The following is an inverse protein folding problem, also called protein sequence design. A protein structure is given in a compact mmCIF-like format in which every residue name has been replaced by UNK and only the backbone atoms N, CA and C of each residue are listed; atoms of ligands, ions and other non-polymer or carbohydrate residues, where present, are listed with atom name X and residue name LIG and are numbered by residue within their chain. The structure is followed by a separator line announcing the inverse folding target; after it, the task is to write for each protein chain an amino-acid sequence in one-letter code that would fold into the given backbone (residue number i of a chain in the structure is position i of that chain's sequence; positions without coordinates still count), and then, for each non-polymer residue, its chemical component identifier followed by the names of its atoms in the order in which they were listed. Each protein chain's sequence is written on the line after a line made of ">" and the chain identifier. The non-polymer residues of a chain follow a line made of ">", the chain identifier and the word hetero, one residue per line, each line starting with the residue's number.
data_IF_394610077956
#
_entry.id   IF_394610077956
#
_cell.length_a   1.000
_cell.length_b   1.000
_cell.length_c   1.000
_cell.angle_alpha   90.00
_cell.angle_beta   90.00
_cell.angle_gamma   90.00
#
_symmetry.space_group_name_H-M   'P 1'
#
loop_
_entity.id
_entity.type
_entity.pdbx_description
1 polymer ?
#
# COMPACT_ATOMS: atom_id res chain seq x y z
N UNK A 1 14.41 -19.29 -23.85
CA UNK A 1 14.31 -18.55 -22.86
C UNK A 1 13.55 -19.52 -21.51
N UNK A 2 14.33 -19.69 -20.86
CA UNK A 2 13.63 -19.51 -19.44
C UNK A 2 12.51 -18.40 -18.84
N UNK A 3 11.96 -18.86 -17.78
CA UNK A 3 11.52 -17.63 -16.87
C UNK A 3 12.08 -17.01 -16.13
N UNK A 4 13.27 -17.87 -15.69
CA UNK A 4 14.12 -17.08 -15.38
C UNK A 4 15.40 -16.35 -16.03
N UNK A 5 15.26 -16.30 -17.49
CA UNK A 5 15.57 -15.85 -18.23
C UNK A 5 15.35 -14.66 -18.97
N UNK A 6 13.78 -14.42 -18.79
CA UNK A 6 13.02 -13.51 -19.40
C UNK A 6 12.76 -12.56 -18.01
N UNK A 7 12.83 -13.17 -16.79
CA UNK A 7 12.91 -12.31 -15.69
C UNK A 7 14.30 -11.51 -15.45
N UNK A 8 15.30 -12.01 -15.49
CA UNK A 8 16.54 -11.34 -15.58
C UNK A 8 16.40 -10.24 -16.66
N UNK A 9 16.22 -10.32 -17.93
CA UNK A 9 16.15 -9.30 -18.70
C UNK A 9 14.88 -8.04 -18.37
N UNK A 10 13.97 -8.57 -17.59
CA UNK A 10 13.15 -7.82 -17.14
C UNK A 10 13.01 -6.77 -16.16
N UNK A 11 14.09 -7.17 -15.14
CA UNK A 11 14.45 -6.29 -14.35
C UNK A 11 15.72 -5.44 -14.70
N UNK A 12 16.58 -6.00 -15.39
CA UNK A 12 17.61 -5.39 -16.30
C UNK A 12 17.27 -4.18 -17.17
N UNK A 13 16.33 -4.31 -17.73
CA UNK A 13 15.29 -2.94 -18.37
C UNK A 13 14.37 -1.91 -17.22
N UNK A 14 14.42 -2.84 -16.61
CA UNK A 14 14.04 -1.90 -15.33
C UNK A 14 14.58 -1.15 -14.71
N UNK A 15 15.92 -1.38 -13.89
CA UNK A 15 16.83 -1.34 -13.70
C UNK A 15 17.84 0.13 -14.40
N UNK A 16 17.65 0.04 -15.60
CA UNK A 16 17.95 0.92 -16.61
C UNK A 16 17.04 2.13 -16.32
N UNK A 17 15.83 1.85 -16.72
CA UNK A 17 14.76 2.96 -16.19
C UNK A 17 14.99 4.14 -14.46
N UNK A 18 15.60 2.90 -13.62
CA UNK A 18 15.29 3.47 -12.35
C UNK A 18 16.97 4.43 -11.92
N UNK A 19 17.58 3.80 -12.78
CA UNK A 19 18.71 4.44 -13.06
C UNK A 19 18.67 5.65 -13.63
N UNK A 20 18.02 5.71 -15.12
CA UNK A 20 17.93 7.60 -14.98
C UNK A 20 17.29 8.07 -13.77
N UNK A 21 16.49 7.72 -13.15
CA UNK A 21 16.16 8.20 -11.89
C UNK A 21 17.15 8.62 -10.99
N UNK A 22 17.75 8.12 -10.62
CA UNK A 22 19.49 8.38 -9.69
C UNK A 22 20.10 9.15 -10.35
N UNK A 23 20.45 8.89 -11.53
CA UNK A 23 21.14 9.93 -12.15
C UNK A 23 20.42 11.78 -11.77
N UNK A 24 19.31 11.87 -12.38
CA UNK A 24 18.76 12.88 -12.05
C UNK A 24 18.37 13.41 -10.57
N UNK A 25 18.52 12.19 -9.76
CA UNK A 25 18.60 13.03 -7.99
C UNK A 25 19.60 12.89 -7.86
N UNK A 26 21.18 12.48 -8.09
CA UNK A 26 22.44 12.70 -7.96
C UNK A 26 22.87 14.16 -8.61
N UNK A 27 21.89 14.68 -9.85
CA UNK A 27 22.34 15.66 -10.54
C UNK A 27 21.80 16.75 -9.17
N UNK A 28 20.90 16.71 -8.64
CA UNK A 28 20.15 17.47 -7.91
C UNK A 28 20.85 17.64 -6.58
N UNK A 29 21.61 16.72 -6.25
CA UNK A 29 22.16 16.49 -4.68
C UNK A 29 23.14 17.24 -4.81
N UNK A 30 24.36 17.08 -6.10
CA UNK A 30 25.26 17.73 -6.37
C UNK A 30 25.05 18.95 -6.78
N UNK A 31 24.20 19.70 -7.27
CA UNK A 31 23.89 20.80 -7.91
C UNK A 31 24.01 21.11 -9.41
N UNK A 32 24.48 20.01 -10.09
CA UNK A 32 24.18 20.16 -10.99
C UNK A 32 23.02 20.47 -12.03
N UNK A 33 22.19 20.19 -11.38
CA UNK A 33 20.72 20.69 -11.36
C UNK A 33 19.94 21.52 -10.48
N UNK A 34 18.95 22.55 -10.66
CA UNK A 34 18.30 22.85 -8.99
C UNK A 34 16.99 22.26 -9.06
N UNK A 35 16.75 21.85 -9.07
CA UNK A 35 15.52 20.64 -9.08
C UNK A 35 15.09 19.06 -10.45
N UNK A 36 14.03 18.60 -9.63
CA UNK A 36 14.00 17.68 -10.80
C UNK A 36 12.24 17.15 -10.62
N UNK A 37 11.34 17.04 -11.64
CA UNK A 37 10.12 16.62 -11.56
C UNK A 37 9.70 15.27 -12.08
N UNK A 38 9.63 14.35 -11.05
CA UNK A 38 9.47 12.66 -10.93
C UNK A 38 8.10 12.62 -11.09
N UNK A 39 7.08 11.56 -12.13
CA UNK A 39 6.15 11.55 -12.30
C UNK A 39 5.46 9.80 -12.90
N UNK A 40 4.58 9.30 -12.45
CA UNK A 40 3.90 7.76 -13.12
C UNK A 40 3.40 7.52 -11.74
N UNK A 41 2.55 6.60 -12.49
CA UNK A 41 1.61 5.78 -11.34
C UNK A 41 2.29 5.81 -10.11
N UNK A 42 1.24 5.72 -9.31
CA UNK A 42 1.35 4.93 -7.76
C UNK A 42 1.79 3.77 -7.75
N UNK A 43 2.35 4.04 -6.69
CA UNK A 43 3.36 1.89 -6.34
C UNK A 43 4.02 1.28 -7.03
N UNK A 44 4.46 2.39 -7.82
CA UNK A 44 5.76 1.75 -8.34
C UNK A 44 7.47 2.35 -8.37
N UNK A 45 7.19 2.28 -7.04
CA UNK A 45 8.51 2.51 -6.34
C UNK A 45 9.18 4.31 -6.55
N UNK A 46 8.76 4.91 -6.65
CA UNK A 46 9.35 6.27 -7.73
C UNK A 46 9.93 7.26 -6.30
N UNK A 47 9.49 7.24 -5.14
CA UNK A 47 9.81 7.86 -3.58
C UNK A 47 10.76 6.71 -3.39
N UNK A 48 10.60 5.59 -3.26
CA UNK A 48 11.47 4.57 -2.69
C UNK A 48 13.02 4.55 -3.00
N UNK A 49 12.68 5.04 -4.86
CA UNK A 49 14.04 5.17 -5.21
C UNK A 49 15.15 6.44 -5.16
N UNK A 50 14.02 7.75 -4.90
CA UNK A 50 14.43 9.08 -4.58
C UNK A 50 15.46 8.77 -3.53
N UNK A 51 14.48 8.23 -2.26
CA UNK A 51 14.99 8.69 -0.88
C UNK A 51 16.18 7.48 -0.77
N UNK A 52 16.45 6.22 -1.55
CA UNK A 52 17.24 5.17 -1.45
C UNK A 52 18.43 5.76 -1.85
N UNK A 53 18.32 6.60 -2.81
CA UNK A 53 19.79 7.52 -3.73
C UNK A 53 20.10 8.44 -2.92
N UNK A 54 19.53 9.35 -1.92
CA UNK A 54 19.79 10.92 -1.74
C UNK A 54 20.20 9.63 -0.15
N UNK A 55 20.18 8.67 0.41
CA UNK A 55 20.58 8.18 1.66
C UNK A 55 21.98 7.37 1.37
N UNK A 56 21.92 6.61 0.13
CA UNK A 56 22.63 5.93 -0.62
C UNK A 56 24.41 7.26 -0.64
N UNK A 57 24.20 8.08 -0.87
CA UNK A 57 24.89 9.50 -1.32
C UNK A 57 25.05 10.08 -0.15
N UNK A 58 24.68 10.00 1.24
CA UNK A 58 24.70 10.68 2.51
C UNK A 58 24.32 12.06 2.68
N UNK A 59 23.56 12.20 1.65
CA UNK A 59 22.98 13.89 1.25
C UNK A 59 21.78 14.16 2.23
N UNK A 60 22.05 15.13 2.34
CA UNK A 60 21.20 15.57 3.71
C UNK A 60 19.83 16.12 3.07
N UNK A 61 18.49 15.44 3.58
CA UNK A 61 17.10 16.07 2.76
C UNK A 61 15.97 16.20 3.68
N UNK A 62 14.85 16.82 3.16
CA UNK A 62 13.98 17.57 4.20
C UNK A 62 12.43 16.73 2.96
N UNK A 63 12.23 15.49 4.07
CA UNK A 63 11.11 14.95 2.94
C UNK A 63 9.50 15.59 2.93
N UNK A 64 8.94 16.29 2.24
CA UNK A 64 7.62 16.96 2.48
C UNK A 64 6.49 15.97 2.14
N UNK A 65 5.64 15.21 2.46
CA UNK A 65 4.45 14.64 1.96
C UNK A 65 2.90 14.77 2.39
N UNK A 66 2.63 15.79 2.49
CA UNK A 66 1.12 16.17 3.33
C UNK A 66 1.62 17.85 2.29
N UNK A 67 -0.10 18.34 2.63
CA UNK A 67 -0.39 19.41 1.63
C UNK A 67 0.20 20.62 2.34
N UNK A 68 1.21 21.20 1.39
CA UNK A 68 1.66 22.00 1.37
C UNK A 68 1.36 23.82 0.47
N UNK A 69 1.25 24.30 1.36
CA UNK A 69 0.87 25.47 0.64
C UNK A 69 2.05 26.77 0.61
N UNK A 70 1.55 28.00 -0.09
CA UNK A 70 2.55 28.78 -1.16
C UNK A 70 3.75 29.08 0.13
N UNK A 71 3.00 29.65 1.09
CA UNK A 71 3.91 30.13 2.38
C UNK A 71 4.33 29.14 2.95
N UNK A 72 3.79 28.05 3.13
CA UNK A 72 4.39 27.23 4.13
C UNK A 72 5.94 26.61 3.40
N UNK A 73 6.05 26.31 1.79
CA UNK A 73 7.09 26.31 0.98
C UNK A 73 8.15 27.10 1.07
N UNK A 74 7.40 28.73 1.06
CA UNK A 74 8.17 29.75 1.26
C UNK A 74 9.23 29.21 2.57
N UNK A 75 8.46 28.98 3.91
CA UNK A 75 9.19 29.18 5.12
C UNK A 75 10.10 27.60 5.12
N UNK A 76 9.76 26.63 4.25
CA UNK A 76 10.54 25.19 4.39
C UNK A 76 11.53 25.96 3.96
N UNK A 77 11.83 26.54 2.42
CA UNK A 77 13.01 26.56 2.15
C UNK A 77 13.82 27.69 2.46
N UNK A 78 13.06 28.59 3.41
CA UNK A 78 14.09 29.53 4.39
C UNK A 78 15.00 28.94 5.49
N UNK A 79 13.93 28.14 6.15
CA UNK A 79 14.44 27.69 7.31
C UNK A 79 15.96 26.53 6.73
N UNK A 80 15.49 26.12 5.96
CA UNK A 80 16.64 24.90 5.13
C UNK A 80 17.30 24.66 4.15
N UNK A 81 17.77 26.48 3.68
CA UNK A 81 18.06 26.63 2.25
C UNK A 81 19.04 26.46 1.51
N UNK A 82 20.22 25.22 2.47
CA UNK A 82 21.10 24.75 1.79
C UNK A 82 20.82 23.22 1.10
N UNK A 83 19.20 22.46 1.71
CA UNK A 83 19.10 21.07 1.74
C UNK A 83 18.59 21.24 0.83
N UNK A 84 17.89 19.56 -0.03
CA UNK A 84 17.73 19.20 -1.07
C UNK A 84 16.10 18.85 0.25
N UNK A 85 15.28 18.94 -1.13
CA UNK A 85 13.53 19.61 -0.43
C UNK A 85 13.39 17.97 -1.51
N UNK A 86 12.79 16.86 -1.20
CA UNK A 86 11.82 16.03 -1.66
C UNK A 86 10.22 16.66 -1.37
N UNK A 87 9.41 16.21 -2.00
CA UNK A 87 8.41 17.06 -1.70
C UNK A 87 7.43 15.50 -2.96
N UNK A 88 6.36 15.26 -2.03
CA UNK A 88 5.87 13.79 -2.36
C UNK A 88 4.39 14.86 -3.04
N UNK A 89 3.24 13.67 -3.50
CA UNK A 89 1.87 13.94 -3.89
C UNK A 89 1.96 15.52 -4.24
N UNK A 90 3.03 16.17 -4.91
CA UNK A 90 2.96 17.50 -5.46
C UNK A 90 2.23 18.42 -6.33
N UNK A 91 0.75 17.13 -6.41
CA UNK A 91 -0.31 17.71 -7.72
C UNK A 91 -0.87 18.84 -7.33
N UNK A 92 -1.28 18.96 -5.78
CA UNK A 92 -1.82 19.98 -5.47
C UNK A 92 -1.37 20.87 -5.05
N UNK A 93 0.16 21.58 -5.36
CA UNK A 93 1.00 22.82 -5.60
C UNK A 93 0.42 22.99 -6.86
N UNK A 94 0.52 22.41 -7.94
CA UNK A 94 0.27 22.72 -9.25
C UNK A 94 -0.72 23.59 -9.48
N UNK A 95 -1.69 23.50 -8.88
CA UNK A 95 -2.85 24.27 -8.64
C UNK A 95 -3.01 25.40 -7.66
N UNK A 96 -2.15 25.79 -6.67
CA UNK A 96 -1.57 26.87 -5.98
C UNK A 96 -0.66 27.71 -6.77
N UNK A 97 -1.24 29.38 -7.39
CA UNK A 97 -0.72 30.02 -7.83
C UNK A 97 0.70 30.62 -7.10
N UNK A 98 0.55 30.27 -5.85
CA UNK A 98 1.51 30.92 -4.76
C UNK A 98 2.64 30.32 -4.76
N UNK A 99 1.99 29.11 -4.75
CA UNK A 99 3.48 27.80 -4.61
C UNK A 99 3.75 27.54 -5.87
N UNK A 100 3.18 27.96 -7.22
CA UNK A 100 3.96 27.99 -8.33
C UNK A 100 5.00 29.13 -8.63
N UNK A 101 4.58 30.52 -8.11
CA UNK A 101 5.31 31.94 -7.89
C UNK A 101 6.68 31.14 -7.01
N UNK A 102 6.09 31.17 -5.93
CA UNK A 102 8.19 30.11 -5.07
C UNK A 102 8.38 29.17 -5.26
N UNK A 103 7.86 28.38 -6.20
CA UNK A 103 9.02 27.33 -6.93
C UNK A 103 9.54 28.07 -8.05
N UNK A 104 9.28 28.86 -9.10
CA UNK A 104 9.80 29.30 -10.12
C UNK A 104 11.09 29.99 -9.51
N UNK A 105 11.54 31.29 -8.58
CA UNK A 105 12.13 31.92 -8.08
C UNK A 105 13.15 30.63 -7.11
N UNK A 106 12.68 29.54 -6.64
CA UNK A 106 13.54 28.58 -6.21
C UNK A 106 14.29 27.67 -6.91
N UNK A 107 13.89 27.61 -8.67
CA UNK A 107 13.98 26.52 -9.33
C UNK A 107 15.09 27.61 -10.76
N UNK A 108 15.24 28.72 -10.62
CA UNK A 108 16.26 29.31 -11.94
C UNK A 108 16.97 30.71 -10.62
N UNK A 109 18.08 30.83 -10.77
CA UNK A 109 18.58 31.94 -10.56
C UNK A 109 20.04 31.78 -11.19
N UNK A 110 21.04 32.94 -10.85
CA UNK A 110 22.41 33.27 -11.39
C UNK A 110 23.40 32.03 -11.14
N UNK A 111 24.10 32.18 -12.52
CA UNK A 111 25.18 31.50 -12.18
C UNK A 111 26.56 31.76 -11.20
N UNK A 112 26.66 31.51 -9.77
CA UNK A 112 27.38 31.49 -9.20
C UNK A 112 28.65 31.28 -9.72
N UNK A 113 30.25 32.17 -8.95
CA UNK A 113 31.57 31.21 -9.11
C UNK A 113 31.90 30.28 -9.29
N UNK A 114 31.14 29.40 -8.32
CA UNK A 114 31.62 28.08 -8.33
C UNK A 114 30.55 26.94 -9.39
N UNK A 115 29.90 27.80 -10.09
CA UNK A 115 28.87 26.46 -10.87
C UNK A 115 27.76 26.60 -10.20
N UNK A 116 27.35 26.90 -9.06
CA UNK A 116 26.18 26.46 -8.14
C UNK A 116 25.32 27.76 -8.46
N UNK A 117 23.86 27.63 -8.33
CA UNK A 117 22.81 28.79 -8.58
C UNK A 117 22.68 28.99 -7.44
N UNK A 118 22.83 30.60 -7.09
CA UNK A 118 22.52 31.28 -5.79
C UNK A 118 20.83 31.95 -6.46
N UNK A 119 19.80 31.30 -5.54
CA UNK A 119 18.58 32.00 -5.69
C UNK A 119 17.93 32.94 -4.63
N UNK A 120 17.53 34.05 -5.24
CA UNK A 120 16.86 34.55 -4.33
C UNK A 120 15.75 34.43 -4.42
N UNK A 121 15.11 34.07 -3.56
CA UNK A 121 13.45 33.54 -3.20
C UNK A 121 13.03 34.99 -2.35
N UNK A 122 11.77 35.78 -2.80
CA UNK A 122 11.35 36.84 -2.01
C UNK A 122 9.89 36.57 -1.66
N UNK A 123 9.13 37.00 -0.85
CA UNK A 123 7.76 36.82 -0.55
C UNK A 123 8.10 38.48 0.01
N UNK A 124 6.22 38.84 -0.64
CA UNK A 124 6.08 40.21 0.00
C UNK A 124 4.66 40.13 0.28
N UNK A 125 4.43 40.68 1.32
CA UNK A 125 2.70 40.87 1.70
C UNK A 125 2.59 42.42 2.56
N UNK A 126 2.01 43.43 1.47
CA UNK A 126 1.84 44.56 1.43
C UNK A 126 3.48 45.27 2.00
N UNK A 127 3.67 46.09 2.88
CA UNK A 127 5.08 47.08 3.08
C UNK A 127 6.34 45.77 3.65
N UNK A 128 5.94 44.35 4.30
CA UNK A 128 6.47 43.53 4.41
C UNK A 128 7.26 42.49 3.28
N UNK A 129 8.69 42.46 3.36
CA UNK A 129 9.29 41.88 2.35
C UNK A 129 10.29 41.06 3.19
N UNK A 130 10.47 39.90 2.96
CA UNK A 130 11.11 38.74 3.86
C UNK A 130 12.01 38.09 1.70
N UNK A 131 13.08 37.94 2.30
CA UNK A 131 13.93 37.33 1.24
C UNK A 131 15.33 36.49 2.00
N UNK A 132 15.46 35.01 1.06
CA UNK A 132 16.52 34.59 1.35
C UNK A 132 17.56 33.69 -0.02
N UNK A 133 18.52 33.67 0.01
CA UNK A 133 19.52 32.74 -1.10
C UNK A 133 19.13 31.46 -0.45
N UNK A 134 19.10 30.74 -1.84
CA UNK A 134 18.09 29.50 -1.56
C UNK A 134 19.02 29.03 -2.58
N UNK A 135 19.87 27.57 -1.68
CA UNK A 135 21.40 27.14 -2.77
C UNK A 135 20.76 25.73 -3.00
N UNK A 136 20.10 25.20 -1.86
CA UNK A 136 19.15 23.80 -2.39
C UNK A 136 18.75 23.16 -3.16
N UNK A 137 18.39 21.93 -3.54
CA UNK A 137 17.98 21.06 -4.56
C UNK A 137 16.28 21.11 -4.18
N UNK A 138 15.67 20.53 -5.14
CA UNK A 138 14.33 20.53 -4.91
C UNK A 138 13.87 19.03 -6.09
N UNK A 139 13.39 18.13 -5.06
CA UNK A 139 12.82 17.17 -5.82
C UNK A 139 11.47 16.99 -5.80
N UNK A 140 11.04 16.96 -6.93
CA UNK A 140 8.88 16.90 -6.86
C UNK A 140 8.67 15.44 -7.36
N UNK A 141 8.31 14.50 -6.42
CA UNK A 141 7.27 13.43 -6.89
C UNK A 141 6.10 13.61 -7.26
N UNK A 142 5.36 12.86 -8.13
CA UNK A 142 4.01 13.16 -8.82
C UNK A 142 3.00 11.78 -9.19
N UNK A 143 1.79 11.98 -8.84
CA UNK A 143 1.32 10.11 -9.91
C UNK A 143 0.48 10.71 -11.38
N UNK A 144 1.17 12.50 -11.43
CA UNK A 144 0.32 13.34 -12.91
C UNK A 144 1.48 13.85 -13.44
N UNK A 145 1.22 13.67 -14.62
CA UNK A 145 2.41 14.85 -15.34
C UNK A 145 2.16 16.51 -14.76
N UNK A 146 2.76 17.70 -15.58
CA UNK A 146 2.36 19.04 -15.11
C UNK A 146 1.39 19.61 -16.29
N UNK A 147 0.28 20.05 -16.21
CA UNK A 147 -0.43 20.05 -17.29
C UNK A 147 -0.18 21.56 -18.37
N UNK A 148 -0.27 21.36 -19.45
CA UNK A 148 -0.22 22.19 -20.51
C UNK A 148 -0.52 23.99 -20.26
N UNK A 149 0.13 24.58 -18.58
CA UNK A 149 -0.64 25.81 -18.22
C UNK A 149 0.61 26.44 -18.30
N UNK A 150 0.46 28.13 -18.79
CA UNK A 150 1.69 28.90 -18.64
C UNK A 150 2.15 29.00 -17.40
N UNK A 151 2.09 28.96 -16.34
CA UNK A 151 2.96 28.92 -14.57
C UNK A 151 3.45 27.52 -14.82
N UNK A 152 2.44 26.33 -15.39
CA UNK A 152 3.52 25.03 -15.07
C UNK A 152 4.52 24.61 -16.26
N UNK A 153 4.29 25.46 -17.66
CA UNK A 153 5.53 25.69 -18.60
C UNK A 153 6.97 26.08 -18.30
N UNK A 154 6.60 27.04 -17.21
CA UNK A 154 7.66 28.17 -16.38
C UNK A 154 8.67 27.02 -15.65
N UNK A 155 7.83 25.95 -14.59
CA UNK A 155 8.38 25.09 -14.24
C UNK A 155 9.06 23.96 -14.86
N UNK A 156 8.44 23.51 -15.91
CA UNK A 156 8.91 22.38 -16.82
C UNK A 156 10.32 22.96 -17.65
N UNK A 157 10.44 23.94 -17.79
CA UNK A 157 11.47 24.40 -18.51
C UNK A 157 13.11 25.07 -17.41
N UNK A 158 12.71 25.05 -16.42
CA UNK A 158 13.80 25.08 -15.51
C UNK A 158 13.79 23.88 -14.42
N UNK A 159 14.12 22.76 -14.55
CA UNK A 159 13.86 21.39 -14.65
C UNK A 159 13.85 20.00 -15.43
N UNK A 160 14.60 19.19 -15.18
CA UNK A 160 14.37 18.08 -15.87
C UNK A 160 12.99 17.15 -15.63
N UNK A 161 12.21 16.82 -16.50
CA UNK A 161 11.22 16.02 -15.93
C UNK A 161 10.68 14.89 -16.61
N UNK A 162 10.62 13.67 -15.70
CA UNK A 162 10.96 12.43 -16.20
C UNK A 162 8.85 11.49 -16.09
N UNK A 163 8.56 11.23 -16.52
CA UNK A 163 7.72 10.26 -16.84
C UNK A 163 8.19 8.94 -16.28
N UNK A 164 8.20 8.02 -15.41
CA UNK A 164 8.11 6.72 -14.99
C UNK A 164 6.87 6.04 -14.94
N UNK A 165 7.46 4.98 -15.91
CA UNK A 165 5.88 4.02 -17.08
C UNK A 165 6.82 2.73 -16.92
N UNK A 166 6.89 1.58 -15.61
CA UNK A 166 7.50 0.54 -15.56
C UNK A 166 6.38 -0.48 -16.24
N UNK A 167 6.82 -1.35 -16.65
CA UNK A 167 5.50 -2.26 -17.64
C UNK A 167 5.19 -3.02 -16.48
N UNK A 168 3.74 -3.90 -16.51
CA UNK A 168 3.57 -4.77 -15.82
C UNK A 168 4.44 -6.11 -15.69
N UNK A 169 4.62 -6.59 -17.07
CA UNK A 169 6.12 -7.67 -16.80
C UNK A 169 7.34 -6.79 -15.76
N UNK A 170 8.01 -5.89 -15.76
CA UNK A 170 8.83 -5.66 -15.38
C UNK A 170 8.35 -5.71 -13.60
N UNK A 171 7.25 -4.90 -13.52
CA UNK A 171 7.03 -5.00 -11.53
C UNK A 171 6.53 -6.40 -11.61
N UNK A 172 6.07 -7.35 -12.09
CA UNK A 172 5.72 -8.75 -11.93
C UNK A 172 7.32 -9.08 -11.46
N UNK A 173 8.72 -8.94 -12.00
CA UNK A 173 9.48 -9.68 -12.16
C UNK A 173 10.33 -8.91 -10.57
N UNK A 174 9.57 -7.91 -10.69
CA UNK A 174 10.64 -7.31 -9.68
C UNK A 174 9.40 -7.92 -7.77
N UNK A 175 8.13 -8.27 -8.59
CA UNK A 175 7.57 -8.73 -7.27
C UNK A 175 7.93 -9.91 -6.91
N UNK A 176 8.38 -11.16 -7.62
CA UNK A 176 8.96 -12.10 -7.41
C UNK A 176 10.04 -12.08 -6.84
N UNK A 177 10.75 -11.04 -7.44
CA UNK A 177 12.27 -10.52 -6.51
C UNK A 177 12.39 -10.64 -4.83
N UNK A 178 11.03 -9.32 -4.70
CA UNK A 178 10.77 -9.31 -3.12
C UNK A 178 10.44 -10.36 -2.76
N UNK A 179 9.52 -10.95 -3.50
CA UNK A 179 8.93 -12.31 -2.77
C UNK A 179 9.81 -13.36 -2.04
N UNK A 180 11.11 -13.78 -3.24
CA UNK A 180 12.25 -14.41 -2.61
C UNK A 180 12.70 -14.27 -1.55
N UNK A 181 12.54 -12.73 -0.89
CA UNK A 181 13.32 -12.13 0.58
C UNK A 181 12.01 -12.99 1.29
N UNK A 182 11.25 -13.19 1.48
CA UNK A 182 10.28 -13.43 2.63
C UNK A 182 9.52 -11.76 3.19
N UNK A 183 8.68 -12.23 4.14
CA UNK A 183 8.47 -10.80 4.43
C UNK A 183 8.19 -11.10 6.18
N UNK A 184 8.71 -10.10 7.16
CA UNK A 184 8.44 -9.99 8.25
C UNK A 184 7.65 -9.00 8.49
N UNK A 185 6.73 -9.14 9.71
CA UNK A 185 5.83 -8.61 10.41
C UNK A 185 5.12 -8.67 11.94
N UNK A 186 6.18 -8.35 12.78
CA UNK A 186 6.32 -7.92 13.57
C UNK A 186 7.16 -9.20 14.43
N UNK A 187 6.40 -9.82 15.06
CA UNK A 187 6.88 -11.25 15.59
C UNK A 187 6.46 -12.75 14.81
N UNK A 188 5.62 -12.02 13.10
CA UNK A 188 5.60 -12.79 12.64
C UNK A 188 6.40 -12.82 11.00
N UNK A 189 5.95 -13.97 10.36
CA UNK A 189 7.22 -13.59 9.36
C UNK A 189 6.39 -14.88 7.95
N UNK A 190 6.45 -14.35 6.64
CA UNK A 190 6.38 -15.58 5.73
C UNK A 190 7.31 -15.42 4.89
N UNK A 191 7.52 -16.93 4.72
CA UNK A 191 8.83 -18.01 4.21
C UNK A 191 8.71 -17.50 2.84
N UNK A 192 9.93 -17.09 1.58
CA UNK A 192 9.84 -16.80 0.80
C UNK A 192 8.75 -17.72 -0.72
N UNK A 193 8.28 -18.83 -0.24
CA UNK A 193 7.96 -19.95 -0.87
C UNK A 193 6.24 -19.34 -1.16
N UNK A 194 5.72 -18.39 0.51
CA UNK A 194 4.52 -18.18 0.99
C UNK A 194 4.43 -16.58 0.17
N UNK A 195 5.02 -15.89 0.32
CA UNK A 195 5.28 -14.80 -0.45
C UNK A 195 5.24 -15.03 -1.91
N UNK A 196 5.89 -16.11 -2.65
CA UNK A 196 5.73 -16.10 -3.88
C UNK A 196 4.54 -16.72 -4.66
N UNK A 197 3.77 -17.38 -3.67
CA UNK A 197 2.43 -17.55 -3.53
C UNK A 197 1.57 -16.52 -3.62
N UNK A 198 1.44 -15.30 -2.90
CA UNK A 198 1.18 -14.18 -2.69
C UNK A 198 1.26 -13.27 -3.94
N UNK A 199 2.73 -13.13 -4.34
CA UNK A 199 2.41 -11.95 -5.73
C UNK A 199 2.03 -12.77 -7.18
N UNK A 200 1.95 -14.12 -7.24
CA UNK A 200 1.52 -14.91 -8.09
C UNK A 200 0.35 -14.75 -8.46
N UNK A 201 -0.61 -14.84 -6.95
CA UNK A 201 -1.55 -14.61 -6.98
C UNK A 201 -2.27 -13.16 -7.16
N UNK A 202 -1.09 -12.08 -7.48
CA UNK A 202 -1.39 -10.85 -7.70
C UNK A 202 -1.42 -10.54 -9.30
N UNK A 203 -0.25 -11.31 -9.41
CA UNK A 203 -0.05 -11.03 -10.92
C UNK A 203 -1.37 -11.35 -11.60
N UNK A 204 -1.62 -13.03 -11.28
CA UNK A 204 -2.58 -13.22 -12.62
C UNK A 204 -4.18 -12.49 -12.32
N UNK A 205 -4.30 -12.32 -10.94
CA UNK A 205 -5.42 -11.35 -11.17
C UNK A 205 -5.13 -10.34 -11.61
N UNK A 206 -3.96 -9.22 -11.54
CA UNK A 206 -4.16 -7.97 -12.41
C UNK A 206 -4.37 -8.38 -13.86
N UNK A 207 -3.89 -9.60 -14.31
CA UNK A 207 -3.63 -10.10 -15.66
C UNK A 207 -5.03 -9.18 -16.30
N UNK A 208 -5.57 -10.68 -15.56
CA UNK A 208 -7.65 -10.46 -15.62
C UNK A 208 -8.01 -10.10 -15.54
N UNK A 209 -8.14 -8.79 -14.22
CA UNK A 209 -8.60 -7.22 -14.36
C UNK A 209 -7.96 -6.56 -15.42
N UNK A 210 -7.16 -6.46 -15.92
CA UNK A 210 -6.57 -5.43 -17.18
C UNK A 210 -5.92 -4.40 -15.97
N UNK A 211 -5.59 -4.48 -14.92
CA UNK A 211 -5.40 -3.38 -13.72
C UNK A 211 -3.33 -3.32 -13.99
N UNK A 212 -2.72 -2.37 -13.52
CA UNK A 212 -1.40 -1.82 -13.77
C UNK A 212 -1.40 -2.20 -12.25
N UNK A 213 0.12 -3.42 -12.07
CA UNK A 213 0.69 -3.94 -10.66
C UNK A 213 1.15 -2.82 -9.69
N UNK A 214 0.74 -2.81 -8.51
CA UNK A 214 1.19 -1.93 -7.14
C UNK A 214 1.83 -2.79 -6.61
N UNK A 215 3.00 -2.68 -6.25
CA UNK A 215 4.03 -2.82 -5.56
C UNK A 215 3.78 -2.87 -3.36
N UNK A 216 2.77 -1.56 -3.54
CA UNK A 216 2.12 -1.36 -2.50
C UNK A 216 1.12 -2.58 -1.90
N UNK A 217 0.45 -3.03 -2.86
CA UNK A 217 -0.54 -3.84 -2.83
C UNK A 217 -0.10 -5.37 -2.55
N UNK A 218 1.25 -5.80 -3.04
CA UNK A 218 1.99 -6.97 -3.16
C UNK A 218 2.42 -6.70 -1.37
N UNK A 219 2.49 -5.68 -0.38
CA UNK A 219 3.31 -5.49 0.82
C UNK A 219 2.10 -5.49 1.37
N UNK A 220 0.86 -5.04 1.04
CA UNK A 220 -0.53 -5.07 1.83
C UNK A 220 -0.53 -6.58 1.83
N UNK A 221 -0.59 -7.67 1.20
CA UNK A 221 -1.11 -8.74 0.43
C UNK A 221 -0.62 -9.80 1.56
N UNK A 222 0.82 -9.12 1.94
CA UNK A 222 1.16 -10.35 2.82
C UNK A 222 1.46 -9.68 4.19
N UNK A 223 0.87 -8.80 4.50
CA UNK A 223 -0.54 -8.75 5.47
C UNK A 223 -1.39 -9.53 6.10
N UNK A 224 -2.46 -9.11 4.80
CA UNK A 224 -3.41 -9.83 4.73
C UNK A 224 -3.30 -11.28 5.04
N UNK A 225 -2.26 -12.24 4.27
CA UNK A 225 -1.68 -13.49 4.28
C UNK A 225 -1.35 -13.70 6.02
N UNK A 226 -0.42 -13.18 6.64
CA UNK A 226 0.08 -13.41 7.68
C UNK A 226 -1.24 -12.58 8.73
N UNK A 227 -2.56 -12.14 8.66
CA UNK A 227 -3.39 -12.16 9.35
C UNK A 227 -4.50 -13.50 9.06
N UNK A 228 -4.54 -13.56 8.10
CA UNK A 228 -4.77 -14.91 8.37
C UNK A 228 -4.42 -15.99 8.64
N UNK A 229 -3.18 -16.46 8.70
CA UNK A 229 -2.29 -17.69 9.09
C UNK A 229 -2.45 -17.73 10.83
N UNK A 230 -2.25 -16.30 11.31
CA UNK A 230 -1.98 -16.04 12.54
C UNK A 230 -3.47 -16.10 13.26
N UNK A 231 -4.60 -16.57 12.93
CA UNK A 231 -5.55 -16.47 12.88
C UNK A 231 -6.57 -15.24 13.32
N UNK A 232 -5.98 -14.23 13.14
CA UNK A 232 -6.46 -12.63 13.48
C UNK A 232 -7.46 -12.21 12.00
N UNK A 233 -8.07 -13.27 11.12
CA UNK A 233 -8.73 -13.09 10.33
C UNK A 233 -9.42 -13.83 9.93
N UNK A 234 -10.82 -13.81 10.22
CA UNK A 234 -11.80 -15.03 9.85
C UNK A 234 -11.96 -15.10 8.19
N UNK A 235 -11.90 -14.00 7.06
CA UNK A 235 -11.76 -13.92 5.92
C UNK A 235 -10.33 -14.60 5.62
N UNK A 236 -10.68 -15.53 4.51
CA UNK A 236 -9.55 -15.77 3.77
C UNK A 236 -8.79 -14.60 3.16
N UNK A 237 -7.43 -14.65 2.92
CA UNK A 237 -6.61 -13.52 2.72
C UNK A 237 -6.64 -13.28 1.06
N UNK A 238 -6.94 -14.76 -0.16
CA UNK A 238 -7.56 -13.94 -1.26
C UNK A 238 -8.83 -12.95 -1.39
N UNK A 239 -9.94 -13.70 -0.53
CA UNK A 239 -11.06 -12.82 -0.34
C UNK A 239 -10.68 -11.60 -0.49
N UNK A 240 -10.10 -11.11 1.03
CA UNK A 240 -9.20 -9.44 1.22
C UNK A 240 -8.46 -9.06 0.25
N UNK A 241 -7.62 -10.11 -0.39
CA UNK A 241 -7.21 -9.22 -1.78
C UNK A 241 -7.70 -8.66 -2.61
N UNK A 242 -9.24 -10.00 -2.83
CA UNK A 242 -10.41 -9.55 -4.11
C UNK A 242 -10.79 -8.16 -3.73
N UNK A 243 -11.34 -7.94 -1.73
CA UNK A 243 -12.20 -6.70 -1.86
C UNK A 243 -11.31 -5.90 -2.24
N UNK A 244 -9.66 -5.33 -1.89
CA UNK A 244 -8.87 -4.68 -2.01
C UNK A 244 -8.98 -4.08 -3.55
N UNK A 245 -8.84 -5.20 -4.55
CA UNK A 245 -8.70 -4.93 -5.50
C UNK A 245 -9.97 -4.29 -6.07
N UNK A 246 -10.83 -4.90 -6.23
CA UNK A 246 -12.41 -4.32 -6.12
C UNK A 246 -12.74 -3.22 -5.66
N UNK A 247 -12.22 -2.97 -4.38
CA UNK A 247 -12.51 -1.52 -3.49
C UNK A 247 -13.91 -1.54 -3.53
N UNK A 248 -14.41 -2.78 -3.08
CA UNK A 248 -15.59 -3.03 -2.34
C UNK A 248 -15.32 -4.31 -1.49
N UNK A 249 -16.71 -4.52 -0.44
CA UNK A 249 -17.00 -5.40 0.05
C UNK A 249 -17.72 -6.64 -0.61
N UNK A 250 -16.72 -8.16 -0.72
CA UNK A 250 -16.81 -9.10 -1.66
C UNK A 250 -17.80 -10.25 -0.23
N UNK A 251 -18.43 -11.04 -1.28
CA UNK A 251 -18.93 -11.95 -0.06
C UNK A 251 -17.63 -13.10 0.04
N UNK A 252 -17.52 -13.96 0.71
CA UNK A 252 -16.21 -14.47 1.00
C UNK A 252 -16.69 -15.72 -0.29
N UNK A 253 -15.52 -16.06 -1.25
CA UNK A 253 -15.62 -16.98 -2.02
C UNK A 253 -14.83 -18.50 -1.20
N UNK A 254 -13.58 -18.33 -0.51
CA UNK A 254 -13.04 -19.21 -0.18
C UNK A 254 -13.62 -20.24 1.32
N UNK A 255 -14.36 -19.46 1.81
CA UNK A 255 -15.15 -19.42 3.34
C UNK A 255 -14.30 -19.18 4.53
N UNK A 256 -14.51 -19.60 5.62
CA UNK A 256 -14.66 -19.09 6.93
C UNK A 256 -12.82 -19.82 7.14
N UNK A 257 -11.93 -18.94 7.85
CA UNK A 257 -10.82 -19.26 8.34
C UNK A 257 -10.10 -20.32 9.17
N UNK A 258 -8.35 -19.92 9.56
CA UNK A 258 -8.23 -21.41 10.40
C UNK A 258 -8.92 -21.18 11.88
N UNK A 259 -8.96 -20.12 12.26
CA UNK A 259 -9.88 -20.11 13.41
C UNK A 259 -11.49 -20.08 13.17
N UNK A 260 -11.56 -20.02 12.33
CA UNK A 260 -13.61 -20.65 12.22
C UNK A 260 -13.62 -21.92 11.90
N UNK A 261 -12.69 -22.68 11.16
CA UNK A 261 -12.19 -24.12 10.89
C UNK A 261 -11.68 -24.64 12.52
N UNK A 262 -10.88 -24.31 13.33
CA UNK A 262 -10.70 -24.58 14.94
C UNK A 262 -12.05 -23.87 15.63
N UNK A 263 -12.72 -22.98 15.33
CA UNK A 263 -13.89 -22.89 15.81
C UNK A 263 -15.43 -23.87 15.50
N UNK A 264 -15.18 -24.67 14.69
CA UNK A 264 -16.09 -25.42 14.14
C UNK A 264 -15.68 -26.81 14.70
N UNK A 265 -14.36 -27.03 14.71
CA UNK A 265 -14.07 -28.43 14.71
C UNK A 265 -14.53 -28.75 16.55
N UNK A 266 -13.76 -27.38 17.35
CA UNK A 266 -14.66 -26.67 18.15
C UNK A 266 -15.88 -27.39 18.82
N UNK A 267 -16.49 -26.81 18.00
CA UNK A 267 -18.40 -27.06 18.31
C UNK A 267 -18.52 -28.59 18.08
N UNK A 268 -18.12 -28.87 17.16
CA UNK A 268 -18.12 -30.74 16.72
C UNK A 268 -18.01 -31.36 17.88
N UNK A 269 -16.54 -30.98 18.14
CA UNK A 269 -16.32 -31.61 19.58
C UNK A 269 -16.75 -31.67 20.43
N UNK A 270 -17.27 -30.51 20.91
CA UNK A 270 -18.67 -30.14 22.05
C UNK A 270 -19.92 -30.45 21.94
N UNK A 271 -20.29 -31.01 20.45
CA UNK A 271 -21.51 -31.45 20.12
C UNK A 271 -21.83 -33.17 20.56
N UNK A 272 -20.58 -33.61 19.90
CA UNK A 272 -20.22 -35.18 20.57
C UNK A 272 -19.67 -35.28 21.94
N UNK A 273 -19.39 -34.88 22.70
CA UNK A 273 -18.95 -35.02 23.81
C UNK A 273 -20.51 -34.32 24.39
N UNK A 274 -21.44 -33.76 24.41
CA UNK A 274 -22.41 -33.13 24.83
C UNK A 274 -23.69 -34.04 25.70
N UNK A 275 -23.57 -35.41 24.93
CA UNK A 275 -24.40 -36.47 26.42
C UNK A 275 -23.53 -36.85 26.88
N UNK A 276 -21.96 -36.34 27.78
CA UNK A 276 -21.63 -37.41 28.80
C UNK A 276 -21.70 -36.92 29.69
N UNK A 277 -21.97 -37.27 31.20
CA UNK A 277 -21.64 -36.76 32.18
C UNK A 277 -20.58 -35.30 32.36
N UNK A 278 -20.87 -34.45 32.93
CA UNK A 278 -19.91 -33.37 33.37
C UNK A 278 -18.19 -33.96 33.80
N UNK A 279 -18.16 -34.84 34.36
CA UNK A 279 -16.61 -34.83 34.18
C UNK A 279 -16.01 -35.70 33.24
N UNK A 280 -16.38 -36.32 32.29
CA UNK A 280 -16.01 -37.00 31.64
C UNK A 280 -15.88 -36.33 30.33
N UNK A 281 -17.27 -35.16 30.03
CA UNK A 281 -16.91 -33.96 28.91
C UNK A 281 -15.61 -33.52 29.02
N UNK A 282 -15.46 -32.97 30.10
CA UNK A 282 -13.94 -32.03 30.65
C UNK A 282 -12.71 -32.80 29.98
N UNK A 283 -12.32 -34.07 29.98
CA UNK A 283 -11.66 -34.95 30.16
C UNK A 283 -11.44 -35.30 28.68
N UNK A 284 -12.85 -35.46 28.08
CA UNK A 284 -12.59 -36.04 26.21
C UNK A 284 -12.36 -34.74 25.38
N UNK A 285 -12.85 -33.55 26.39
CA UNK A 285 -12.36 -32.33 25.10
C UNK A 285 -10.89 -32.21 25.47
N UNK A 286 -10.04 -31.98 26.85
CA UNK A 286 -9.19 -31.87 27.06
C UNK A 286 -7.98 -32.86 26.09
N UNK A 287 -8.20 -33.71 26.02
CA UNK A 287 -7.56 -35.06 25.25
C UNK A 287 -7.76 -34.59 23.62
N UNK A 288 -8.97 -34.09 23.36
CA UNK A 288 -9.06 -34.13 21.77
C UNK A 288 -8.38 -32.85 21.56
N UNK A 289 -8.94 -31.62 22.07
CA UNK A 289 -8.58 -29.70 22.11
C UNK A 289 -7.21 -29.53 22.41
N UNK A 290 -6.79 -29.93 23.39
CA UNK A 290 -5.72 -29.69 24.29
C UNK A 290 -6.36 -28.20 25.07
N UNK A 291 -7.90 -27.87 24.88
CA UNK A 291 -8.04 -26.60 25.57
C UNK A 291 -8.69 -26.74 26.95
N UNK A 292 -8.80 -25.32 27.44
CA UNK A 292 -9.56 -25.53 29.08
C UNK A 292 -10.77 -25.91 29.11
N UNK A 293 -11.40 -25.88 30.43
CA UNK A 293 -13.13 -26.19 30.66
C UNK A 293 -13.65 -24.49 30.48
N UNK A 294 -12.69 -23.68 30.36
CA UNK A 294 -13.63 -22.28 30.07
C UNK A 294 -14.32 -22.17 28.31
N UNK A 295 -13.31 -23.13 27.50
CA UNK A 295 -13.16 -22.16 26.06
C UNK A 295 -14.18 -23.76 26.07
N UNK A 296 -14.35 -25.22 26.45
CA UNK A 296 -15.44 -26.19 26.24
C UNK A 296 -17.20 -25.58 27.11
N UNK A 297 -16.93 -24.71 27.91
CA UNK A 297 -18.40 -24.22 28.13
C UNK A 297 -18.99 -23.07 26.97
N UNK A 298 -17.68 -22.53 26.12
CA UNK A 298 -18.37 -21.50 24.93
C UNK A 298 -18.47 -22.68 24.02
N UNK A 299 -18.36 -23.57 23.63
CA UNK A 299 -18.53 -24.52 22.45
C UNK A 299 -19.72 -24.85 23.04
N UNK A 300 -20.36 -25.68 24.37
CA UNK A 300 -21.21 -25.96 24.28
C UNK A 300 -22.22 -25.07 24.44
N UNK A 301 -22.17 -23.84 24.83
CA UNK A 301 -23.05 -23.09 24.56
C UNK A 301 -23.61 -22.40 22.91
N UNK A 302 -22.73 -23.07 22.50
CA UNK A 302 -22.53 -22.97 20.49
C UNK A 302 -23.39 -23.42 20.38
N UNK A 303 -23.22 -24.49 20.66
CA UNK A 303 -23.75 -25.94 20.41
C UNK A 303 -25.35 -25.97 20.65
N UNK A 304 -25.90 -25.52 21.58
CA UNK A 304 -27.43 -25.30 22.84
C UNK A 304 -27.87 -24.11 21.60
N UNK A 305 -27.11 -23.10 21.54
CA UNK A 305 -28.05 -21.90 20.39
C UNK A 305 -28.36 -22.30 18.67
N UNK A 306 -27.47 -23.42 18.02
CA UNK A 306 -27.77 -23.72 17.08
C UNK A 306 -28.66 -25.00 17.01
N UNK A 307 -28.87 -26.00 18.33
CA UNK A 307 -29.79 -26.77 18.17
C UNK A 307 -31.76 -26.17 18.22
N UNK A 308 -31.24 -25.31 19.38
CA UNK A 308 -32.59 -23.88 19.39
C UNK A 308 -33.26 -23.81 17.98
N UNK A 309 -32.27 -23.16 17.24
CA UNK A 309 -32.87 -22.18 15.75
C UNK A 309 -32.61 -23.46 14.71
N UNK A 310 -33.06 -24.56 15.09
CA UNK A 310 -33.15 -25.59 14.03
C UNK A 310 -34.48 -26.15 14.23
N UNK A 311 -34.92 -26.21 15.74
CA UNK A 311 -36.10 -26.60 16.45
C UNK A 311 -37.09 -25.21 15.92
N UNK A 312 -37.06 -24.29 16.04
CA UNK A 312 -37.57 -23.25 15.76
C UNK A 312 -38.21 -22.95 13.76
N UNK A 313 -37.23 -23.89 13.22
CA UNK A 313 -37.27 -23.37 11.28
C UNK A 313 -38.59 -24.78 11.31
N UNK A 314 -37.85 -26.19 12.40
CA UNK A 314 -38.71 -27.31 12.05
C UNK A 314 -40.43 -27.11 12.24
N UNK A 315 -40.71 -26.12 13.55
CA UNK A 315 -42.10 -25.38 13.77
C UNK A 315 -42.34 -24.93 12.78
N UNK A 316 -41.74 -23.96 12.08
CA UNK A 316 -42.84 -22.96 11.22
C UNK A 316 -43.22 -23.48 9.89
N UNK A 317 -41.91 -24.79 9.53
CA UNK A 317 -42.60 -25.91 8.25
C UNK A 317 -43.82 -26.61 8.61
N UNK A 318 -44.16 -26.80 9.80
CA UNK A 318 -45.12 -27.60 9.80
C UNK A 318 -46.26 -26.92 10.05
N UNK A 319 -46.36 -25.65 10.30
CA UNK A 319 -47.64 -25.10 10.76
C UNK A 319 -48.81 -24.20 9.01
N UNK A 320 -47.48 -24.71 8.27
CA UNK A 320 -48.37 -24.13 6.80
C UNK A 320 -49.09 -25.13 6.10
N UNK A 321 -49.19 -26.62 6.78
CA UNK A 321 -49.79 -27.53 6.08
C UNK A 321 -51.37 -27.86 6.61
N UNK A 322 -51.70 -26.89 7.49
CA UNK A 322 -53.21 -27.20 7.99
C UNK A 322 -54.48 -26.06 7.58
N UNK A 323 -53.71 -25.16 6.93
CA UNK A 323 -54.42 -23.87 6.69
C UNK A 323 -55.32 -23.80 5.12
N UNK A 324 -55.69 -25.30 4.64
CA UNK A 324 -55.80 -25.46 3.61
C UNK A 324 -57.07 -26.48 2.92
N UNK A 325 -58.55 -25.91 3.75
CA UNK A 325 -59.64 -27.14 3.70
C UNK A 325 -60.61 -26.32 4.03
N UNK A 326 -61.18 -25.89 3.85
CA UNK A 326 -62.73 -24.85 4.15
C UNK A 326 -62.93 -23.29 3.51
N UNK A 327 -63.85 -23.32 2.17
CA UNK A 327 -65.73 -23.02 2.51
C UNK A 327 -65.82 -23.15 0.82
N UNK A 328 -67.38 -24.30 0.80
CA UNK A 328 -67.74 -24.29 -0.40
C UNK A 328 -69.11 -23.94 0.25
N UNK A 329 -69.84 -22.72 -0.26
CA UNK A 329 -71.20 -22.51 -0.69
C UNK A 329 -71.28 -21.55 -1.57
#
# INVERSE_FOLDING_TARGET
>A
MTTDDRDAALLESLEHKQQLIRDRVQGVAEGYQTGFYLWGEGGTSKSYTVEQTLQQLGTPYKLTNSRLTGKGLFKLLRDFPDAVHVIEDAEAMFADKTTSGVLRSALWGQVGRDGKQERLVCWQTGPLRDEFVFTGGIILVANCGLDDLPQLRAIKTRVPCLQYLPTNEEVAALMRVIARKGHDHGPYALSPDECSEVAEEIIARSSRLRRNLDLRLLVNTFKDRIQFENGSSVTHWLDLLESRMKERVVAPLGGFGVRAQRNAQEVEVAGRIAHLPAPERLVAWQAETGKSRAELYRALALVGTAASQLSQVSQLSAGETEAGTSVSA
#
